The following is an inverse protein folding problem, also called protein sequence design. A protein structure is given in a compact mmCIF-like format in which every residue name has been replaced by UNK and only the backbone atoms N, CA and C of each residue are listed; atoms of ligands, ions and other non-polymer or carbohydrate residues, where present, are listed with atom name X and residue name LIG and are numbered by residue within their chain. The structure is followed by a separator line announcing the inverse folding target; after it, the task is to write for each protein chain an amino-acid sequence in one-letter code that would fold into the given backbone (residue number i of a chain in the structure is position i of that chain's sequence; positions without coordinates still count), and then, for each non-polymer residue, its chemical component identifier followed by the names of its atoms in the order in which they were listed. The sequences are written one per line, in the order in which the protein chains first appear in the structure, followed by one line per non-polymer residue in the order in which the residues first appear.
data_IF_274692755723
#
_entry.id   IF_274692755723
#
_cell.length_a   1.000
_cell.length_b   1.000
_cell.length_c   1.000
_cell.angle_alpha   90.00
_cell.angle_beta   90.00
_cell.angle_gamma   90.00
#
_symmetry.space_group_name_H-M   'P 1'
#
loop_
_entity.id
_entity.type
_entity.pdbx_description
1 polymer ?
#
# COMPACT_ATOMS: atom_id res chain seq x y z
N UNK A 1 -23.80 -4.89 -39.90
CA UNK A 1 -23.64 -3.67 -39.48
C UNK A 1 -22.04 -3.62 -39.34
N UNK A 2 -21.76 -2.46 -39.93
CA UNK A 2 -20.22 -2.19 -40.07
C UNK A 2 -19.74 -2.62 -39.02
N UNK A 3 -18.74 -2.34 -38.26
CA UNK A 3 -17.92 -2.27 -37.50
C UNK A 3 -16.99 -1.08 -37.55
N UNK A 4 -16.99 -0.48 -38.34
CA UNK A 4 -16.17 0.80 -38.78
C UNK A 4 -16.71 2.05 -38.42
N UNK A 5 -18.46 2.37 -38.46
CA UNK A 5 -18.85 3.07 -38.25
C UNK A 5 -19.51 3.43 -36.39
N UNK A 6 -18.90 2.72 -35.53
CA UNK A 6 -18.45 2.57 -34.25
C UNK A 6 -17.22 3.35 -33.50
N UNK A 7 -16.50 3.55 -34.52
CA UNK A 7 -14.94 4.15 -34.36
C UNK A 7 -14.96 5.85 -34.15
N UNK A 8 -15.71 6.24 -35.06
CA UNK A 8 -15.75 7.68 -35.11
C UNK A 8 -16.14 9.11 -34.59
N UNK A 9 -16.21 8.60 -33.03
CA UNK A 9 -16.31 9.43 -32.04
C UNK A 9 -15.69 9.71 -30.51
N UNK A 10 -14.52 8.94 -30.83
CA UNK A 10 -13.99 8.42 -29.61
C UNK A 10 -12.88 9.42 -29.30
N UNK A 11 -12.23 10.20 -30.21
CA UNK A 11 -11.17 11.10 -29.92
C UNK A 11 -11.32 12.37 -28.49
N UNK A 12 -10.50 12.05 -27.65
CA UNK A 12 -9.68 13.31 -26.47
C UNK A 12 -10.46 12.49 -24.83
N UNK A 13 -9.13 11.76 -24.50
CA UNK A 13 -9.27 11.61 -22.99
C UNK A 13 -8.56 10.09 -22.54
N UNK A 14 -7.48 10.39 -22.51
CA UNK A 14 -6.52 9.24 -21.94
C UNK A 14 -5.06 9.07 -22.02
N UNK A 15 -4.31 9.75 -20.99
CA UNK A 15 -2.62 9.35 -21.08
C UNK A 15 -2.11 8.17 -21.47
N UNK A 16 -2.37 7.18 -22.16
CA UNK A 16 -1.66 6.09 -22.64
C UNK A 16 -1.14 6.00 -23.69
N UNK A 17 -1.11 7.42 -24.42
CA UNK A 17 -0.66 7.04 -25.86
C UNK A 17 -0.93 6.77 -27.30
N UNK A 18 -2.50 5.66 -26.67
CA UNK A 18 -2.86 5.02 -27.62
C UNK A 18 -4.44 5.34 -27.98
N UNK A 19 -4.46 5.83 -28.97
CA UNK A 19 -6.43 6.31 -29.60
C UNK A 19 -7.14 5.72 -28.83
N UNK A 20 -8.22 6.49 -27.83
CA UNK A 20 -9.21 5.24 -27.59
C UNK A 20 -10.06 4.33 -28.29
N UNK A 21 -10.07 4.18 -29.90
CA UNK A 21 -10.59 3.90 -30.61
C UNK A 21 -9.65 2.22 -30.61
N UNK A 22 -8.51 2.06 -30.87
CA UNK A 22 -7.87 1.66 -31.09
C UNK A 22 -7.71 0.33 -30.40
N UNK A 23 -7.58 0.60 -28.86
CA UNK A 23 -7.65 -0.16 -27.76
C UNK A 23 -9.08 -0.87 -27.25
N UNK A 24 -10.05 -0.07 -27.35
CA UNK A 24 -11.45 -0.03 -26.97
C UNK A 24 -11.65 -1.04 -28.18
N UNK A 25 -11.57 -1.36 -29.77
CA UNK A 25 -11.71 -2.01 -30.79
C UNK A 25 -11.43 -3.44 -30.73
N UNK A 26 -10.09 -3.40 -29.94
CA UNK A 26 -9.04 -4.69 -29.56
C UNK A 26 -9.79 -5.37 -27.92
N UNK A 27 -9.96 -4.32 -26.96
CA UNK A 27 -10.90 -5.19 -26.27
C UNK A 27 -12.24 -5.89 -26.68
N UNK A 28 -13.44 -5.01 -27.81
CA UNK A 28 -14.33 -5.46 -27.97
C UNK A 28 -14.27 -6.98 -28.73
N UNK A 29 -13.02 -7.10 -29.79
CA UNK A 29 -12.59 -8.63 -30.52
C UNK A 29 -12.47 -9.48 -29.42
N UNK A 30 -11.54 -9.21 -28.41
CA UNK A 30 -11.27 -9.98 -27.68
C UNK A 30 -12.36 -10.36 -26.28
N UNK A 31 -12.78 -9.55 -25.71
CA UNK A 31 -14.17 -9.72 -24.55
C UNK A 31 -15.54 -9.66 -24.95
N UNK A 32 -15.66 -9.52 -26.49
CA UNK A 32 -17.25 -8.90 -26.80
C UNK A 32 -17.51 -7.28 -26.58
N UNK A 33 -18.76 -7.61 -27.03
CA UNK A 33 -19.16 -6.01 -26.82
C UNK A 33 -19.53 -5.19 -25.83
N UNK A 34 -19.73 -4.24 -26.29
CA UNK A 34 -20.00 -3.57 -23.98
C UNK A 34 -21.50 -3.78 -24.05
N UNK A 35 -22.52 -3.90 -25.02
CA UNK A 35 -23.58 -4.68 -24.49
C UNK A 35 -24.50 -5.82 -25.87
N UNK A 36 -25.38 -6.55 -25.46
CA UNK A 36 -26.03 -7.67 -26.31
C UNK A 36 -27.58 -6.81 -26.85
N UNK A 37 -27.29 -7.32 -28.02
CA UNK A 37 -28.95 -5.88 -28.55
C UNK A 37 -30.16 -7.92 -28.56
N UNK A 38 -31.28 -7.30 -28.37
CA UNK A 38 -32.32 -8.31 -28.93
C UNK A 38 -32.42 -8.07 -29.98
N UNK A 39 -33.48 -9.00 -30.39
CA UNK A 39 -34.36 -9.37 -31.82
C UNK A 39 -34.33 -7.52 -32.38
N UNK A 40 -34.96 -6.58 -31.23
CA UNK A 40 -35.86 -5.03 -31.51
C UNK A 40 -34.43 -4.43 -31.64
N UNK A 41 -33.28 -4.70 -31.59
CA UNK A 41 -32.15 -3.66 -31.11
C UNK A 41 -31.76 -2.82 -30.11
N UNK A 42 -32.99 -3.48 -29.27
CA UNK A 42 -32.44 -2.68 -27.90
C UNK A 42 -31.61 -3.58 -26.85
N UNK A 43 -30.80 -2.73 -26.26
CA UNK A 43 -29.92 -3.77 -24.89
C UNK A 43 -30.37 -4.22 -24.15
N UNK A 44 -30.32 -5.76 -24.18
CA UNK A 44 -31.07 -6.61 -23.26
C UNK A 44 -30.14 -7.13 -22.02
N UNK A 45 -28.48 -6.94 -21.89
CA UNK A 45 -27.33 -7.08 -21.11
C UNK A 45 -26.07 -6.93 -21.36
N UNK A 46 -25.64 -6.30 -20.62
CA UNK A 46 -24.08 -5.52 -20.32
C UNK A 46 -23.27 -6.72 -20.72
N UNK A 47 -22.31 -6.48 -21.41
CA UNK A 47 -20.82 -7.42 -21.84
C UNK A 47 -20.22 -6.96 -20.71
N UNK A 48 -20.21 -8.17 -19.53
CA UNK A 48 -19.13 -7.85 -18.23
C UNK A 48 -18.14 -7.72 -18.55
N UNK A 49 -17.74 -8.63 -19.47
CA UNK A 49 -15.95 -8.92 -19.00
C UNK A 49 -15.79 -7.92 -20.25
N UNK A 50 -16.16 -7.07 -21.16
CA UNK A 50 -15.85 -5.86 -22.01
C UNK A 50 -15.53 -4.70 -20.71
N UNK A 51 -16.48 -4.61 -19.79
CA UNK A 51 -16.92 -3.32 -19.09
C UNK A 51 -15.16 -3.63 -18.17
N UNK A 52 -15.10 -4.73 -17.56
CA UNK A 52 -13.62 -5.07 -16.88
C UNK A 52 -12.75 -5.18 -17.50
N UNK A 53 -12.48 -5.42 -18.51
CA UNK A 53 -11.25 -5.75 -19.76
C UNK A 53 -10.16 -4.18 -19.86
N UNK A 54 -11.74 -2.84 -19.98
CA UNK A 54 -11.55 -2.06 -20.56
C UNK A 54 -11.19 -1.25 -19.23
N UNK A 55 -11.43 -1.08 -17.95
CA UNK A 55 -10.99 -0.52 -17.33
C UNK A 55 -10.09 -1.12 -16.67
N UNK A 56 -9.59 -2.13 -16.40
CA UNK A 56 -8.31 -2.98 -16.21
C UNK A 56 -6.92 -1.97 -17.32
N UNK A 57 -7.51 -2.07 -18.42
CA UNK A 57 -6.26 -1.28 -19.57
C UNK A 57 -6.42 0.54 -18.86
N UNK A 58 -7.50 1.01 -18.46
CA UNK A 58 -7.71 2.59 -18.43
C UNK A 58 -6.72 2.46 -16.92
N UNK A 59 -6.44 1.96 -16.05
CA UNK A 59 -6.17 1.95 -15.12
C UNK A 59 -5.11 0.64 -14.65
N UNK A 60 -4.49 1.56 -13.54
CA UNK A 60 -3.40 0.52 -13.12
C UNK A 60 -4.02 -0.25 -11.23
N UNK A 61 -4.85 -1.14 -12.31
CA UNK A 61 -5.26 -1.38 -10.83
C UNK A 61 -5.02 -3.19 -10.01
N UNK A 62 -5.05 -3.53 -9.41
CA UNK A 62 -4.93 -4.57 -8.53
C UNK A 62 -5.39 -5.33 -7.92
N UNK A 63 -6.25 -6.84 -7.64
CA UNK A 63 -6.97 -6.98 -6.78
C UNK A 63 -5.97 -8.09 -6.63
N UNK A 64 -5.76 -7.85 -4.54
CA UNK A 64 -5.39 -8.54 -3.88
C UNK A 64 -6.24 -9.79 -3.18
N UNK A 65 -6.06 -11.08 -3.91
CA UNK A 65 -7.00 -12.09 -3.20
C UNK A 65 -6.09 -12.09 -1.82
N UNK A 66 -5.31 -12.36 -1.10
CA UNK A 66 -4.71 -12.29 0.01
C UNK A 66 -5.36 -11.73 0.97
N UNK A 67 -5.98 -10.13 0.72
CA UNK A 67 -6.38 -9.18 1.37
C UNK A 67 -7.60 -8.62 1.01
N UNK A 68 -8.67 -9.73 0.42
CA UNK A 68 -9.93 -9.88 -0.35
C UNK A 68 -9.96 -7.79 -0.82
N UNK A 69 -9.14 -6.92 -2.05
CA UNK A 69 -9.18 -5.74 -1.98
C UNK A 69 -8.49 -5.56 -2.96
N UNK A 70 -9.08 -4.09 -3.50
CA UNK A 70 -8.67 -3.62 -5.03
C UNK A 70 -7.88 -2.43 -4.53
N UNK A 71 -6.66 -2.38 -5.42
CA UNK A 71 -5.62 -1.08 -4.93
C UNK A 71 -5.63 -0.74 -6.30
N UNK A 72 -5.24 0.81 -6.45
CA UNK A 72 -5.49 1.43 -7.66
C UNK A 72 -4.16 2.92 -7.58
N UNK A 73 -2.98 2.54 -8.30
CA UNK A 73 -2.00 3.07 -8.74
C UNK A 73 -2.51 4.50 -9.20
N UNK A 74 -1.59 5.18 -8.39
CA UNK A 74 -2.00 7.21 -8.48
C UNK A 74 -0.16 7.63 -8.68
N UNK A 75 -0.95 8.12 -10.09
CA UNK A 75 0.13 8.50 -10.61
C UNK A 75 1.33 9.73 -10.21
N UNK A 76 0.26 10.45 -9.39
CA UNK A 76 0.41 11.62 -8.91
C UNK A 76 1.73 11.71 -7.56
N UNK A 77 1.59 10.67 -7.32
CA UNK A 77 2.67 9.76 -5.81
C UNK A 77 2.72 8.72 -5.72
N UNK A 78 2.93 8.27 -6.69
CA UNK A 78 3.19 6.93 -6.93
C UNK A 78 3.31 5.79 -6.09
N UNK A 79 1.70 5.89 -5.55
CA UNK A 79 1.34 5.01 -4.78
C UNK A 79 -0.18 4.00 -5.18
N UNK A 80 0.08 2.81 -4.43
CA UNK A 80 -1.44 2.28 -4.82
C UNK A 80 -2.56 2.53 -3.68
N UNK A 81 -3.08 2.78 -3.57
CA UNK A 81 -4.12 3.48 -2.49
C UNK A 81 -5.58 2.32 -2.86
N UNK A 82 -6.00 1.22 -1.14
CA UNK A 82 -6.72 0.72 -1.53
C UNK A 82 -8.46 1.50 -1.74
N UNK A 83 -9.15 0.65 -2.81
CA UNK A 83 -10.77 1.25 -3.32
C UNK A 83 -11.55 0.51 -2.55
N UNK A 84 -12.66 1.13 -1.73
CA UNK A 84 -13.40 0.46 -1.12
C UNK A 84 -14.47 -0.17 -2.75
N UNK A 85 -15.43 -1.16 -2.36
CA UNK A 85 -16.22 -1.73 -3.30
C UNK A 85 -17.73 -0.60 -3.52
N UNK A 86 -17.53 0.13 -2.59
CA UNK A 86 -18.57 1.56 -2.97
C UNK A 86 -17.83 2.61 -4.39
N UNK A 87 -16.43 2.57 -4.41
CA UNK A 87 -16.02 3.51 -4.89
C UNK A 87 -15.76 2.73 -6.31
N UNK A 88 -15.66 1.89 -6.31
CA UNK A 88 -15.82 0.84 -7.60
C UNK A 88 -16.87 0.45 -8.32
N UNK A 89 -17.97 0.75 -7.34
CA UNK A 89 -19.31 0.61 -8.17
C UNK A 89 -19.64 1.74 -8.73
N UNK A 90 -19.61 3.08 -8.06
CA UNK A 90 -19.56 4.38 -8.54
C UNK A 90 -18.93 4.61 -9.73
N UNK A 91 -17.41 4.50 -9.92
CA UNK A 91 -16.47 4.00 -11.14
C UNK A 91 -17.27 3.55 -12.56
N UNK A 92 -17.17 2.31 -12.40
CA UNK A 92 -18.10 1.94 -13.35
C UNK A 92 -19.61 1.77 -13.55
N UNK A 93 -20.08 2.24 -12.60
CA UNK A 93 -21.38 3.44 -13.36
C UNK A 93 -21.77 4.76 -13.71
N UNK A 94 -20.43 5.58 -13.43
CA UNK A 94 -20.03 6.48 -13.89
C UNK A 94 -19.32 6.43 -15.43
N UNK A 95 -18.32 5.44 -15.69
CA UNK A 95 -17.84 4.87 -16.81
C UNK A 95 -18.62 4.50 -17.92
N UNK A 96 -19.66 3.83 -17.60
CA UNK A 96 -20.90 3.35 -18.70
C UNK A 96 -21.75 4.36 -18.80
N UNK A 97 -21.95 5.24 -18.11
CA UNK A 97 -22.84 6.57 -18.41
C UNK A 97 -22.06 7.58 -19.42
N UNK A 98 -20.99 7.96 -18.90
CA UNK A 98 -19.74 8.26 -19.82
C UNK A 98 -19.75 8.07 -21.42
N UNK A 99 -20.07 6.18 -21.45
CA UNK A 99 -20.02 5.85 -22.41
C UNK A 99 -21.05 5.87 -22.94
N UNK A 100 -22.24 6.22 -22.58
CA UNK A 100 -23.76 6.35 -23.27
C UNK A 100 -24.24 7.47 -23.88
N UNK A 101 -23.10 8.52 -23.40
CA UNK A 101 -23.17 9.44 -23.56
C UNK A 101 -22.49 10.10 -24.94
N UNK A 102 -20.96 9.34 -25.15
CA UNK A 102 -20.48 9.44 -26.50
C UNK A 102 -20.58 8.53 -27.54
N UNK A 103 -21.31 7.36 -27.05
CA UNK A 103 -21.42 6.54 -27.64
C UNK A 103 -22.34 6.40 -28.29
N UNK A 104 -23.25 7.52 -29.27
CA UNK A 104 -24.58 7.31 -29.70
C UNK A 104 -24.94 6.43 -29.74
N UNK A 105 -24.79 5.17 -30.68
CA UNK A 105 -25.47 3.81 -30.87
C UNK A 105 -25.52 3.23 -29.81
N UNK A 106 -25.10 3.06 -28.58
CA UNK A 106 -25.07 2.44 -26.80
C UNK A 106 -25.93 3.68 -26.18
N UNK A 107 -26.35 4.58 -26.26
CA UNK A 107 -27.18 5.97 -25.54
C UNK A 107 -27.92 4.54 -24.51
N UNK A 108 -28.88 3.69 -25.01
CA UNK A 108 -29.16 2.65 -23.61
C UNK A 108 -28.89 2.47 -22.51
N UNK A 109 -27.20 2.53 -22.91
CA UNK A 109 -26.79 1.73 -21.71
C UNK A 109 -26.93 2.63 -20.15
N UNK A 110 -27.15 3.55 -20.38
CA UNK A 110 -27.49 4.46 -19.11
C UNK A 110 -28.27 3.37 -17.98
N UNK A 111 -29.28 3.27 -18.65
CA UNK A 111 -29.98 2.12 -17.71
C UNK A 111 -29.61 0.90 -16.85
N UNK A 112 -28.40 0.80 -17.33
CA UNK A 112 -27.73 -0.61 -17.24
C UNK A 112 -26.28 -0.22 -16.04
N UNK A 113 -26.71 0.64 -15.17
CA UNK A 113 -25.92 0.98 -13.83
C UNK A 113 -26.95 0.28 -12.38
N UNK A 114 -27.52 -0.61 -12.45
CA UNK A 114 -28.09 -1.43 -11.32
C UNK A 114 -26.84 -2.05 -10.39
N UNK A 115 -26.93 -1.86 -9.08
CA UNK A 115 -25.99 -2.41 -8.14
C UNK A 115 -25.68 -3.97 -9.12
N UNK A 116 -26.28 -4.90 -9.18
CA UNK A 116 -26.79 -6.54 -9.85
C UNK A 116 -25.49 -6.47 -10.58
N UNK A 117 -26.12 -5.39 -11.49
CA UNK A 117 -25.08 -5.42 -12.87
C UNK A 117 -23.84 -5.09 -13.03
N UNK A 118 -23.72 -4.66 -12.37
CA UNK A 118 -22.10 -3.42 -11.69
C UNK A 118 -21.09 -4.60 -11.07
N UNK A 119 -21.85 -5.33 -9.96
CA UNK A 119 -21.48 -6.80 -9.39
C UNK A 119 -21.05 -7.79 -10.26
N UNK A 120 -21.71 -8.10 -11.08
CA UNK A 120 -20.82 -8.91 -12.48
C UNK A 120 -19.77 -8.36 -12.67
N UNK A 121 -20.20 -7.06 -13.63
CA UNK A 121 -18.57 -6.02 -13.74
C UNK A 121 -17.84 -6.81 -12.71
N UNK A 122 -17.60 -6.61 -11.65
CA UNK A 122 -16.69 -6.58 -10.90
C UNK A 122 -15.81 -7.71 -10.20
N UNK A 123 -16.74 -8.66 -10.24
CA UNK A 123 -16.15 -10.03 -10.40
C UNK A 123 -15.35 -10.91 -11.65
N UNK A 124 -15.98 -10.31 -12.80
CA UNK A 124 -14.87 -10.25 -14.18
C UNK A 124 -13.46 -9.41 -13.88
N UNK A 125 -13.95 -8.02 -13.38
CA UNK A 125 -12.49 -7.22 -12.97
C UNK A 125 -11.46 -7.68 -11.85
N UNK A 126 -11.93 -8.84 -11.11
CA UNK A 126 -10.89 -9.43 -9.60
C UNK A 126 -10.67 -10.14 -10.65
N UNK A 127 -10.79 -11.34 -11.25
CA UNK A 127 -10.03 -11.98 -12.14
C UNK A 127 -9.20 -11.77 -12.93
N UNK A 128 -9.21 -10.15 -13.68
CA UNK A 128 -8.51 -9.46 -14.69
C UNK A 128 -7.56 -9.05 -13.91
N UNK A 129 -7.99 -8.40 -12.28
CA UNK A 129 -6.65 -7.89 -11.95
C UNK A 129 -6.21 -8.60 -11.30
N UNK A 130 -6.38 -9.67 -10.38
CA UNK A 130 -5.52 -10.19 -9.96
C UNK A 130 -4.22 -10.29 -9.72
N UNK A 131 -3.46 -10.48 -8.45
CA UNK A 131 -2.18 -10.12 -8.57
C UNK A 131 -1.83 -11.02 -7.38
N UNK A 132 -1.20 -12.20 -7.51
CA UNK A 132 -1.45 -12.72 -6.22
C UNK A 132 0.35 -12.28 -5.37
N UNK A 133 0.00 -12.15 -4.12
CA UNK A 133 1.20 -11.69 -3.78
C UNK A 133 2.16 -10.04 -4.09
N UNK A 134 1.31 -9.62 -4.55
CA UNK A 134 1.10 -8.32 -5.48
C UNK A 134 2.31 -7.36 -4.68
N UNK A 135 2.01 -7.20 -3.10
CA UNK A 135 2.93 -6.31 -2.51
C UNK A 135 3.88 -6.98 -1.14
N UNK A 136 4.11 -8.24 -1.68
CA UNK A 136 4.56 -9.20 -0.40
C UNK A 136 5.93 -10.12 -1.15
N UNK A 137 5.96 -9.90 -2.38
CA UNK A 137 6.74 -11.05 -3.04
C UNK A 137 8.52 -10.61 -3.02
N UNK A 138 9.10 -11.71 -2.03
CA UNK A 138 10.36 -11.55 -1.49
C UNK A 138 10.99 -11.34 -2.49
N UNK A 139 11.22 -11.80 -3.97
CA UNK A 139 12.10 -12.38 -5.58
C UNK A 139 11.65 -10.52 -6.11
N UNK A 140 10.97 -9.70 -5.78
CA UNK A 140 11.19 -8.75 -6.75
C UNK A 140 11.11 -7.06 -5.89
N UNK A 141 11.39 -7.41 -4.66
CA UNK A 141 11.65 -6.15 -3.48
C UNK A 141 12.74 -6.00 -3.83
N UNK A 142 12.42 -4.51 -4.18
CA UNK A 142 13.91 -3.73 -4.46
C UNK A 142 13.38 -2.21 -3.23
N UNK A 143 15.13 -2.21 -2.88
CA UNK A 143 15.11 -1.23 -1.35
C UNK A 143 14.70 -0.01 -2.50
N UNK A 144 13.50 0.35 -1.90
CA UNK A 144 12.90 1.63 -3.08
C UNK A 144 11.97 2.80 -1.98
N UNK A 145 11.62 3.50 -1.66
CA UNK A 145 11.48 4.59 -0.32
C UNK A 145 10.27 5.73 -2.00
N UNK A 146 9.03 5.92 -1.51
CA UNK A 146 8.43 6.50 -2.69
C UNK A 146 8.25 8.03 -1.92
N UNK A 147 8.85 9.00 -2.40
CA UNK A 147 9.03 10.54 -1.40
C UNK A 147 7.74 11.42 -2.68
N UNK A 148 7.54 13.02 -2.40
CA UNK A 148 6.51 13.56 -2.49
C UNK A 148 6.71 13.85 -4.05
N UNK A 149 8.00 14.11 -4.89
CA UNK A 149 8.65 14.02 -5.77
C UNK A 149 9.42 13.19 -6.50
N UNK A 150 9.36 11.94 -6.36
CA UNK A 150 10.65 10.79 -6.92
C UNK A 150 10.10 9.37 -6.19
N UNK A 151 10.64 8.34 -6.63
CA UNK A 151 10.72 7.31 -5.79
C UNK A 151 12.65 7.06 -5.57
N UNK A 152 13.04 7.11 -4.86
CA UNK A 152 14.17 6.86 -4.66
C UNK A 152 14.59 5.38 -4.03
N UNK A 153 15.41 4.95 -4.66
CA UNK A 153 16.22 3.86 -5.37
C UNK A 153 17.62 3.58 -4.29
N UNK A 154 17.78 2.53 -3.45
CA UNK A 154 19.41 1.91 -3.17
C UNK A 154 20.00 0.95 -3.97
N UNK A 155 21.28 1.76 -4.86
CA UNK A 155 21.73 1.11 -5.82
C UNK A 155 22.13 -0.42 -5.60
N UNK A 156 22.03 -1.31 -5.01
CA UNK A 156 22.72 -2.99 -4.63
C UNK A 156 24.26 -2.83 -4.75
N UNK A 157 24.76 -2.82 -5.67
CA UNK A 157 26.18 -2.61 -6.22
C UNK A 157 27.22 -1.77 -5.08
N UNK A 158 26.62 -0.26 -5.01
CA UNK A 158 27.38 0.62 -4.67
C UNK A 158 26.32 1.46 -3.27
N UNK A 159 25.59 1.01 -3.01
CA UNK A 159 24.81 1.60 -1.70
C UNK A 159 24.25 3.06 -2.14
N UNK A 160 24.66 3.83 -3.54
CA UNK A 160 24.14 4.93 -3.38
C UNK A 160 22.29 5.44 -3.81
N UNK A 161 22.12 6.51 -3.58
CA UNK A 161 20.87 6.74 -3.78
C UNK A 161 20.55 7.05 -5.28
N UNK A 162 19.86 6.63 -5.96
CA UNK A 162 19.57 6.78 -7.35
C UNK A 162 17.65 7.12 -7.31
N UNK A 163 17.65 8.90 -7.88
CA UNK A 163 16.48 8.92 -8.10
C UNK A 163 15.71 8.53 -9.49
N UNK A 164 14.04 8.31 -9.04
CA UNK A 164 13.64 7.28 -10.27
C UNK A 164 12.50 7.97 -10.46
N UNK A 165 11.28 7.95 -11.56
CA UNK A 165 10.08 8.80 -11.53
C UNK A 165 9.25 7.72 -11.02
N UNK A 166 7.84 8.11 -10.63
CA UNK A 166 7.15 7.46 -10.49
C UNK A 166 6.62 6.38 -10.92
N UNK A 167 6.48 5.07 -10.72
CA UNK A 167 6.20 4.06 -11.91
C UNK A 167 5.33 2.45 -10.92
N UNK A 168 4.26 2.21 -11.52
CA UNK A 168 3.02 1.16 -10.97
C UNK A 168 4.34 -0.27 -11.03
N UNK A 169 5.03 -0.55 -11.74
CA UNK A 169 6.34 -1.48 -11.13
C UNK A 169 6.53 -1.79 -9.75
N UNK A 170 7.10 -0.24 -9.14
CA UNK A 170 7.57 -0.41 -7.45
C UNK A 170 6.21 -1.25 -6.53
N UNK A 171 5.08 -0.97 -6.50
CA UNK A 171 3.66 -1.51 -5.78
C UNK A 171 4.09 -0.95 -4.41
N UNK A 172 4.06 0.14 -4.84
CA UNK A 172 4.40 0.79 -2.88
C UNK A 172 3.34 1.46 -2.94
N UNK A 173 2.67 1.31 -1.17
CA UNK A 173 1.33 1.49 -0.78
C UNK A 173 1.62 2.70 0.63
N UNK A 174 3.06 3.00 0.59
CA UNK A 174 3.34 3.91 1.60
C UNK A 174 4.63 4.77 1.33
N UNK A 175 4.62 6.16 1.07
CA UNK A 175 5.67 6.49 1.19
C UNK A 175 5.76 8.09 1.87
N UNK A 176 7.05 9.02 2.04
CA UNK A 176 7.03 9.45 3.09
C UNK A 176 6.41 11.15 1.74
N UNK A 177 6.04 11.71 2.62
CA UNK A 177 5.03 12.88 2.33
C UNK A 177 6.01 14.22 1.96
N UNK A 178 7.23 13.75 2.45
CA UNK A 178 8.06 15.53 1.74
C UNK A 178 8.91 14.97 0.67
N UNK A 179 9.46 15.71 -0.15
CA UNK A 179 10.58 15.89 -1.45
C UNK A 179 11.70 14.87 -0.90
N UNK A 180 12.01 14.23 -1.86
CA UNK A 180 13.52 14.21 -1.62
C UNK A 180 14.64 15.33 -2.31
N UNK A 181 15.09 15.51 -1.32
CA UNK A 181 16.28 16.69 -1.49
C UNK A 181 17.67 16.46 -1.04
N UNK A 182 18.54 16.10 -1.77
CA UNK A 182 19.43 15.32 -0.98
C UNK A 182 21.06 16.14 -0.61
N UNK A 183 20.62 17.58 -0.46
CA UNK A 183 21.69 18.42 -0.31
C UNK A 183 20.95 19.27 0.89
N UNK A 184 19.73 18.91 1.38
CA UNK A 184 19.17 19.22 2.60
C UNK A 184 19.85 19.76 4.03
N UNK A 185 20.11 20.48 4.24
CA UNK A 185 20.74 21.49 5.49
C UNK A 185 19.58 20.57 6.91
N UNK A 186 20.20 19.95 7.65
CA UNK A 186 19.33 19.57 8.76
C UNK A 186 20.03 20.32 10.15
N UNK A 187 20.97 21.06 10.42
CA UNK A 187 21.35 21.42 11.38
C UNK A 187 20.73 21.39 13.25
N UNK A 188 19.25 21.80 12.90
CA UNK A 188 18.70 22.25 13.91
C UNK A 188 17.91 20.68 14.37
N UNK A 189 17.77 20.25 13.24
CA UNK A 189 16.77 18.53 13.56
C UNK A 189 18.59 17.47 14.46
N UNK A 190 19.67 17.67 13.78
CA UNK A 190 20.86 17.22 14.39
C UNK A 190 20.71 17.48 15.72
N UNK A 191 20.76 18.79 15.91
CA UNK A 191 21.10 19.44 17.41
C UNK A 191 20.31 18.85 18.24
N UNK A 192 19.04 18.82 17.88
CA UNK A 192 17.81 18.61 18.69
C UNK A 192 17.49 17.03 19.02
N UNK A 193 17.90 16.22 17.91
CA UNK A 193 17.52 14.69 18.17
C UNK A 193 18.77 13.84 18.63
N UNK A 194 20.16 14.30 17.87
CA UNK A 194 21.24 13.54 17.99
C UNK A 194 22.12 14.33 19.25
N UNK A 195 22.19 15.54 19.62
CA UNK A 195 23.54 16.79 20.00
C UNK A 195 23.59 16.16 21.37
N UNK A 196 22.62 15.18 22.51
CA UNK A 196 22.95 14.21 23.62
C UNK A 196 23.04 13.44 23.37
N UNK A 197 23.22 12.28 21.93
CA UNK A 197 23.31 10.98 22.15
C UNK A 197 24.90 10.80 21.40
N UNK A 198 25.15 9.52 22.01
CA UNK A 198 26.58 9.11 21.95
C UNK A 198 26.62 8.56 20.43
N UNK A 199 27.74 8.61 19.54
CA UNK A 199 27.91 8.09 18.16
C UNK A 199 27.24 6.99 17.97
N UNK A 200 27.74 5.67 18.70
CA UNK A 200 27.38 4.71 17.93
C UNK A 200 25.86 4.71 18.42
N UNK A 201 25.09 4.90 19.55
CA UNK A 201 23.89 5.03 19.47
C UNK A 201 22.97 6.19 18.15
N UNK A 202 23.71 7.18 17.99
CA UNK A 202 22.96 7.81 17.16
C UNK A 202 23.16 7.04 15.60
N UNK A 203 24.15 6.08 15.57
CA UNK A 203 24.14 5.64 13.80
C UNK A 203 23.22 4.27 14.12
N UNK A 204 22.68 3.82 15.36
CA UNK A 204 21.77 2.90 15.56
C UNK A 204 20.44 3.33 15.22
N UNK A 205 20.23 4.33 15.82
CA UNK A 205 18.75 4.87 15.59
C UNK A 205 19.04 5.66 14.06
N UNK A 206 19.70 6.32 13.43
CA UNK A 206 19.55 6.36 12.04
C UNK A 206 19.77 5.41 11.28
N UNK A 207 20.26 4.03 11.08
CA UNK A 207 19.77 2.55 10.39
C UNK A 207 18.60 2.40 10.76
N UNK A 208 17.69 2.29 12.27
CA UNK A 208 16.32 1.98 12.54
C UNK A 208 15.57 2.95 11.25
N UNK A 209 15.70 4.30 11.48
CA UNK A 209 15.26 5.07 10.68
C UNK A 209 14.77 4.90 9.26
N UNK A 210 16.23 4.17 8.88
CA UNK A 210 16.46 4.12 7.20
C UNK A 210 15.19 2.39 6.92
N UNK A 211 15.47 1.37 8.02
CA UNK A 211 14.87 0.10 7.80
C UNK A 211 13.53 0.52 7.62
N UNK A 212 12.78 1.97 8.84
CA UNK A 212 11.46 1.62 8.24
C UNK A 212 10.96 2.41 7.58
N UNK A 213 11.79 3.72 6.50
CA UNK A 213 11.74 4.15 5.35
C UNK A 213 11.64 2.94 4.50
N UNK A 214 12.49 2.01 4.49
CA UNK A 214 12.29 1.06 3.45
C UNK A 214 11.46 0.22 3.68
N UNK A 215 10.57 0.50 5.13
CA UNK A 215 9.02 -0.89 4.97
C UNK A 215 9.39 -2.68 5.75
N UNK A 216 10.46 -2.64 6.16
CA UNK A 216 11.04 -3.88 5.93
C UNK A 216 11.88 -4.35 7.15
N UNK A 217 11.78 -4.66 7.79
CA UNK A 217 13.31 -5.25 9.16
C UNK A 217 13.79 -6.45 8.54
N UNK A 218 14.74 -6.13 7.54
CA UNK A 218 15.52 -6.86 7.15
C UNK A 218 16.70 -7.19 8.33
N UNK A 219 16.95 -6.54 9.28
CA UNK A 219 17.98 -7.00 10.25
C UNK A 219 17.41 -8.23 11.42
N UNK A 220 16.21 -8.39 11.52
CA UNK A 220 15.15 -8.94 12.67
C UNK A 220 15.38 -8.68 13.61
N UNK A 221 15.27 -7.47 13.98
CA UNK A 221 15.42 -6.75 15.20
C UNK A 221 14.07 -5.59 15.51
N UNK A 222 14.46 -5.58 16.95
CA UNK A 222 13.00 -4.50 17.50
C UNK A 222 14.09 -3.54 17.99
N UNK A 223 13.83 -2.31 18.19
CA UNK A 223 14.80 -1.38 19.06
C UNK A 223 13.81 -0.76 20.10
N UNK A 224 14.31 -0.50 21.10
CA UNK A 224 14.56 -0.35 22.66
C UNK A 224 14.56 0.87 22.84
N UNK A 225 13.85 1.96 22.69
CA UNK A 225 14.41 3.21 23.53
C UNK A 225 13.73 3.24 24.98
N UNK A 226 14.92 3.28 25.93
CA UNK A 226 14.97 3.58 26.95
C UNK A 226 15.92 4.98 27.33
N UNK A 227 15.67 4.96 28.50
CA UNK A 227 16.43 6.49 29.14
C UNK A 227 15.58 7.27 29.68
N UNK A 228 15.89 8.49 30.14
CA UNK A 228 14.84 9.46 31.41
C UNK A 228 14.00 10.22 30.45
N UNK A 229 13.51 10.75 31.52
CA UNK A 229 12.31 11.68 31.05
C UNK A 229 12.79 12.93 30.21
N UNK A 230 12.18 13.24 28.92
CA UNK A 230 12.72 14.55 28.16
C UNK A 230 14.06 14.22 27.30
N UNK A 231 14.32 12.75 27.12
CA UNK A 231 15.80 11.81 26.29
C UNK A 231 14.92 12.20 24.80
N UNK A 232 14.15 12.72 24.48
CA UNK A 232 13.88 12.76 23.05
C UNK A 232 13.38 11.75 22.40
N UNK A 233 13.01 10.67 23.01
CA UNK A 233 12.41 9.20 22.75
C UNK A 233 11.14 9.81 21.89
N UNK A 234 10.02 9.97 22.38
CA UNK A 234 9.00 10.53 21.72
C UNK A 234 9.17 11.27 20.50
N UNK A 235 9.96 12.21 20.23
CA UNK A 235 10.23 12.66 19.39
C UNK A 235 10.67 12.05 18.20
N UNK A 236 11.64 10.95 18.55
CA UNK A 236 12.28 9.95 17.37
C UNK A 236 11.11 9.76 16.92
N UNK A 237 10.14 8.69 17.84
CA UNK A 237 9.19 8.06 17.57
C UNK A 237 7.77 9.30 16.49
N UNK A 238 7.97 10.16 17.16
CA UNK A 238 6.81 11.23 16.54
C UNK A 238 7.73 11.37 14.88
N UNK A 239 8.74 11.66 15.01
CA UNK A 239 9.52 12.17 13.64
C UNK A 239 9.33 10.91 12.47
N UNK A 240 9.52 9.77 13.05
CA UNK A 240 9.69 8.64 12.11
C UNK A 240 8.36 8.44 11.36
N UNK A 241 7.09 8.65 12.63
CA UNK A 241 5.74 8.70 11.81
C UNK A 241 5.29 9.81 10.89
N UNK A 242 5.76 11.05 11.12
CA UNK A 242 5.77 12.32 10.41
C UNK A 242 6.20 11.53 9.16
N UNK A 243 7.60 11.20 8.59
CA UNK A 243 8.33 10.98 7.92
C UNK A 243 7.26 9.79 6.58
N UNK A 244 6.97 8.75 7.39
CA UNK A 244 6.62 7.68 7.25
C UNK A 244 4.65 7.94 6.73
N UNK A 245 4.37 8.83 6.80
CA UNK A 245 2.97 9.22 6.96
C UNK A 245 1.95 8.12 8.20
N UNK A 246 1.20 8.94 8.10
CA UNK A 246 -0.28 7.96 9.46
C UNK A 246 -0.83 6.69 9.05
N UNK A 247 -0.71 6.76 7.75
CA UNK A 247 -1.45 5.16 7.11
C UNK A 247 0.04 3.59 7.37
N UNK A 248 1.15 4.41 6.84
CA UNK A 248 2.05 3.56 7.46
C UNK A 248 2.17 2.67 8.71
N UNK A 249 1.36 3.99 9.85
CA UNK A 249 2.26 3.31 11.07
C UNK A 249 1.25 3.37 11.64
N UNK A 250 1.42 1.83 12.72
CA UNK A 250 0.26 1.54 13.81
C UNK A 250 1.03 1.53 15.22
N UNK A 251 -0.03 1.58 16.07
CA UNK A 251 0.32 1.75 17.73
C UNK A 251 0.49 0.04 17.80
N UNK A 252 1.51 -0.47 19.16
CA UNK A 252 1.61 -1.56 18.97
C UNK A 252 1.63 -1.70 20.56
N UNK A 253 0.26 -2.45 20.74
CA UNK A 253 -0.44 -2.66 22.07
C UNK A 253 0.14 -3.96 22.63
N UNK A 254 1.53 -3.99 23.50
CA UNK A 254 1.92 -5.20 23.71
C UNK A 254 1.05 -6.11 24.69
N UNK A 255 0.18 -5.67 25.32
CA UNK A 255 -1.20 -6.66 25.99
C UNK A 255 -2.05 -6.74 25.51
N UNK A 256 -2.01 -6.75 24.29
CA UNK A 256 -3.56 -7.20 23.13
C UNK A 256 -3.20 -7.85 22.34
N UNK A 257 -2.13 -8.05 21.91
CA UNK A 257 -1.69 -9.34 20.96
C UNK A 257 -1.89 -10.51 20.77
N UNK A 258 -2.81 -10.79 21.84
CA UNK A 258 -3.33 -11.92 21.71
C UNK A 258 -4.72 -11.86 21.61
N UNK A 259 -5.45 -10.95 21.49
CA UNK A 259 -6.88 -10.57 21.31
C UNK A 259 -7.31 -11.02 19.68
N UNK A 260 -8.20 -11.47 19.47
CA UNK A 260 -8.48 -11.56 18.06
C UNK A 260 -8.27 -10.87 16.88
N UNK A 261 -8.75 -9.78 17.32
CA UNK A 261 -8.67 -8.43 15.63
C UNK A 261 -7.58 -7.60 16.02
N UNK A 262 -7.04 -7.89 17.13
CA UNK A 262 -5.23 -7.23 17.20
C UNK A 262 -4.18 -7.36 15.95
N UNK A 263 -4.04 -8.58 15.63
CA UNK A 263 -3.12 -8.48 14.79
C UNK A 263 -3.49 -7.80 13.46
N UNK A 264 -4.84 -8.21 13.10
CA UNK A 264 -5.87 -7.98 11.90
C UNK A 264 -5.91 -6.25 11.75
N UNK A 265 -5.84 -5.82 12.59
CA UNK A 265 -5.53 -4.43 13.12
C UNK A 265 -4.39 -3.59 12.36
N UNK A 266 -3.47 -4.10 12.81
CA UNK A 266 -2.60 -3.69 12.31
C UNK A 266 -1.36 -4.14 11.31
N UNK A 267 -2.46 -5.37 10.21
CA UNK A 267 -1.59 -5.63 9.58
C UNK A 267 -1.10 -5.16 8.12
N UNK A 268 -1.63 -3.78 8.16
CA UNK A 268 -1.50 -2.83 6.86
C UNK A 268 -0.21 -2.11 7.13
N UNK A 269 -0.17 -1.74 8.38
CA UNK A 269 0.95 -1.17 9.13
C UNK A 269 2.81 -1.62 8.70
N UNK A 270 3.45 -0.65 7.92
CA UNK A 270 4.70 -0.54 7.77
C UNK A 270 5.76 -0.38 8.73
N UNK A 271 5.18 0.28 9.89
CA UNK A 271 5.86 0.60 10.83
C UNK A 271 5.17 0.58 12.47
N UNK A 272 5.56 0.52 13.29
CA UNK A 272 4.69 -0.49 14.84
C UNK A 272 5.58 0.02 15.78
N UNK A 273 4.68 1.00 16.53
CA UNK A 273 5.86 1.59 17.74
C UNK A 273 4.63 1.39 18.80
N UNK A 274 5.16 1.13 19.92
CA UNK A 274 4.46 0.78 21.51
C UNK A 274 5.41 1.90 22.42
N UNK A 275 4.65 2.64 22.82
CA UNK A 275 4.52 3.51 24.17
C UNK A 275 4.55 2.90 25.15
N UNK A 276 5.27 3.76 26.50
CA UNK A 276 5.32 2.54 27.62
C UNK A 276 5.03 1.26 28.25
N UNK A 277 5.62 0.53 27.59
CA UNK A 277 5.67 -0.89 27.22
C UNK A 277 6.52 -1.28 28.25
N UNK A 278 5.74 -2.21 29.37
CA UNK A 278 6.00 -2.89 30.89
C UNK A 278 7.58 -3.45 30.03
N UNK A 279 8.67 -3.44 31.40
CA UNK A 279 9.89 -4.05 31.07
C UNK A 279 9.65 -5.82 31.14
N UNK A 280 8.84 -6.19 31.36
CA UNK A 280 8.72 -7.43 31.18
C UNK A 280 8.29 -8.25 30.09
N UNK A 281 7.73 -7.49 28.98
CA UNK A 281 6.81 -7.82 27.66
C UNK A 281 7.20 -8.74 27.02
N UNK A 282 8.92 -9.00 27.31
CA UNK A 282 9.17 -10.13 26.14
C UNK A 282 9.28 -11.02 27.14
N UNK A 283 8.52 -11.47 28.09
CA UNK A 283 8.28 -12.40 28.69
C UNK A 283 6.58 -12.96 29.04
N UNK A 284 6.00 -11.95 28.53
CA UNK A 284 4.50 -12.36 28.39
C UNK A 284 4.24 -13.39 27.36
N UNK A 285 2.81 -13.92 27.35
CA UNK A 285 2.72 -14.79 26.24
C UNK A 285 2.41 -13.90 24.56
N UNK A 286 2.04 -12.53 24.84
CA UNK A 286 2.62 -11.61 23.48
C UNK A 286 4.00 -11.75 22.99
N UNK A 287 5.12 -11.84 23.07
CA UNK A 287 6.39 -12.44 23.25
C UNK A 287 6.45 -12.70 21.70
N UNK A 288 5.59 -14.08 21.58
CA UNK A 288 5.48 -15.06 20.36
C UNK A 288 5.22 -14.13 19.37
N UNK A 289 4.21 -13.46 19.55
CA UNK A 289 3.60 -12.60 18.27
C UNK A 289 4.50 -11.65 17.98
N UNK A 290 5.27 -10.83 18.88
CA UNK A 290 6.63 -9.81 18.28
C UNK A 290 7.60 -10.79 17.74
N UNK A 291 8.39 -12.20 18.00
CA UNK A 291 9.00 -12.94 18.08
C UNK A 291 8.61 -13.05 16.10
N UNK A 292 7.44 -13.71 15.82
CA UNK A 292 7.45 -14.22 14.61
C UNK A 292 7.02 -12.79 13.62
N UNK A 293 6.44 -11.89 14.18
CA UNK A 293 7.03 -10.41 13.31
C UNK A 293 8.26 -10.03 12.72
N UNK A 294 8.71 -10.29 13.59
CA UNK A 294 10.38 -9.60 13.64
C UNK A 294 11.31 -11.10 12.91
N UNK A 295 10.88 -12.26 13.18
CA UNK A 295 11.42 -13.25 12.51
C UNK A 295 10.70 -13.14 10.78
N UNK A 296 9.78 -12.32 10.52
CA UNK A 296 9.01 -12.61 9.51
C UNK A 296 7.89 -14.69 9.14
N UNK A 297 7.85 -14.48 10.05
CA UNK A 297 6.89 -15.97 10.25
C UNK A 297 5.38 -15.65 9.84
N UNK A 298 4.56 -16.88 9.31
CA UNK A 298 3.82 -16.51 8.94
C UNK A 298 2.45 -15.98 10.11
N UNK A 299 1.72 -15.75 9.96
CA UNK A 299 0.70 -15.04 11.43
C UNK A 299 -0.47 -15.47 10.54
N UNK A 300 -1.52 -16.11 10.92
CA UNK A 300 -3.17 -15.83 10.79
C UNK A 300 -3.75 -14.83 11.46
N UNK A 301 -4.63 -14.28 10.72
CA UNK A 301 -4.99 -13.15 11.21
C UNK A 301 -6.49 -12.92 11.01
N UNK A 302 -7.35 -12.47 11.63
CA UNK A 302 -8.67 -12.02 11.51
C UNK A 302 -9.02 -10.59 11.81
N UNK A 303 -9.51 -9.67 10.49
CA UNK A 303 -10.07 -8.68 10.13
C UNK A 303 -11.72 -8.95 10.75
N UNK A 304 -11.79 -7.72 11.83
CA UNK A 304 -13.07 -7.40 11.92
C UNK A 304 -13.94 -7.15 11.14
N UNK A 305 -15.18 -7.59 10.75
CA UNK A 305 -15.90 -7.54 9.46
C UNK A 305 -15.66 -8.99 8.23
N UNK A 306 -14.95 -9.72 8.09
CA UNK A 306 -13.96 -10.22 7.39
C UNK A 306 -14.35 -11.78 7.46
N UNK A 307 -14.94 -12.55 6.34
CA UNK A 307 -15.19 -14.00 7.42
C UNK A 307 -13.79 -14.77 7.05
N UNK A 308 -12.79 -14.01 6.41
CA UNK A 308 -11.51 -14.68 5.65
C UNK A 308 -10.32 -14.41 6.56
N UNK A 309 -9.63 -15.20 7.15
CA UNK A 309 -8.28 -15.54 7.72
C UNK A 309 -7.10 -14.91 6.54
N UNK A 310 -6.93 -13.67 7.05
CA UNK A 310 -5.67 -13.25 6.33
C UNK A 310 -4.55 -13.48 6.92
N UNK A 311 -3.19 -14.43 5.89
CA UNK A 311 -1.66 -14.60 6.55
C UNK A 311 -0.97 -13.71 5.96
N UNK A 312 -0.23 -12.82 7.16
CA UNK A 312 0.37 -11.83 7.00
C UNK A 312 1.97 -12.47 7.19
N UNK A 313 2.75 -11.99 6.28
CA UNK A 313 4.16 -11.98 6.28
C UNK A 313 4.55 -10.89 6.40
N UNK A 314 4.92 -10.16 7.08
CA UNK A 314 5.60 -8.55 6.76
C UNK A 314 6.87 -8.61 7.95
N UNK A 315 8.09 -8.32 7.72
CA UNK A 315 8.73 -7.69 8.47
C UNK A 315 8.59 -6.08 8.67
N UNK A 316 8.88 -5.87 9.71
CA UNK A 316 8.12 -4.65 10.58
C UNK A 316 9.33 -4.18 11.14
N UNK A 317 9.50 -2.56 11.25
CA UNK A 317 10.33 -1.64 12.24
C UNK A 317 9.38 -1.57 13.32
N UNK A 318 10.20 -2.17 14.61
CA UNK A 318 9.02 -2.09 15.53
C UNK A 318 10.20 -0.94 17.17
N UNK A 319 10.07 0.07 17.05
CA UNK A 319 10.19 0.82 18.17
C UNK A 319 9.26 0.58 19.49
N UNK A 320 10.11 0.70 20.64
CA UNK A 320 9.35 0.17 21.97
C UNK A 320 10.11 1.37 22.49
N UNK A 321 8.87 2.42 23.18
CA UNK A 321 9.34 3.05 24.42
C UNK A 321 9.28 2.42 26.02
N UNK A 322 10.81 2.67 26.75
CA UNK A 322 10.16 1.77 28.05
C UNK A 322 10.05 2.98 29.18
N UNK A 323 9.49 2.75 30.06
CA UNK A 323 9.10 3.56 31.16
C UNK A 323 10.50 3.87 31.98
N UNK A 324 10.55 5.31 32.17
CA UNK A 324 12.13 6.11 32.70
C UNK A 324 12.71 4.50 33.78
N UNK A 325 13.75 4.35 33.43
CA UNK A 325 14.79 3.47 34.13
C UNK A 325 15.82 4.66 34.79
N UNK A 326 16.11 4.55 36.18
CA UNK A 326 17.55 5.75 36.84
C UNK A 326 18.23 6.19 36.11
N UNK A 327 18.65 5.35 34.89
CA UNK A 327 20.32 5.38 34.11
C UNK A 327 20.24 6.72 33.46
N UNK A 328 21.40 7.57 33.11
CA UNK A 328 21.17 8.68 32.90
C UNK A 328 21.66 8.47 31.09
N UNK A 329 21.88 7.33 30.60
CA UNK A 329 22.43 7.29 29.17
C UNK A 329 20.93 7.05 28.45
N UNK A 330 20.95 7.23 27.21
CA UNK A 330 20.10 6.60 26.27
C UNK A 330 20.83 5.51 25.38
N UNK A 331 19.93 4.49 26.06
CA UNK A 331 20.50 2.95 25.69
C UNK A 331 19.38 2.46 24.45
N UNK A 332 19.90 2.20 23.36
CA UNK A 332 19.18 1.61 22.35
C UNK A 332 19.66 -0.21 22.29
N UNK A 333 18.43 -0.79 22.93
CA UNK A 333 19.43 -2.15 22.90
C UNK A 333 18.32 -2.63 21.32
N UNK A 334 19.46 -3.16 20.66
CA UNK A 334 18.77 -4.36 19.65
C UNK A 334 19.07 -5.28 19.91
N UNK A 335 17.74 -6.58 20.13
CA UNK A 335 17.55 -7.81 20.67
C UNK A 335 17.80 -8.57 19.21
N UNK A 336 18.65 -9.73 19.32
CA UNK A 336 18.48 -10.88 18.02
C UNK A 336 17.81 -12.07 18.52
N UNK A 337 16.82 -12.29 18.39
CA UNK A 337 16.30 -12.91 18.12
C UNK A 337 17.20 -14.71 17.04
N UNK A 338 18.17 -15.41 18.14
CA UNK A 338 18.68 -16.52 17.96
C UNK A 338 17.40 -17.17 18.06
N UNK A 339 17.45 -18.35 16.73
CA UNK A 339 16.62 -19.62 16.60
C UNK A 339 17.16 -20.30 17.80
#
# INVERSE_FOLDING_TARGET
MDQDHLISGLDEVLGTGEPENEYVARIMNEYGPPAFLNYNGRISKLGEPFWAALRAHETHTIFSPEENAFYRYNDSNGLYGKITEGALRTDFAHRILTAAKRWKEWAGLERFRSSAQINGIIRHFEGKTEVIDAFRSRQEWQPVIACANCVVRIDEENGELVKENFSPKFRLRHGCPYNYEPNAKRPNFEAAMFGHIEPDDKEVLQKLGGQALLGRNICQRIGILDGIGGSSKSEFVATLRGILGSHACAELRTGHLQERFEIGAIASASFLSGSDVPGDFLSRSGARVIKAMVGNDLLECEAKGSNFRVQIRRLRSIPIQQPNRSSSNFFCECFYSRQ
#
